data_IF_114322305555
#
_entry.id   IF_114322305555
#
_cell.length_a   1.000
_cell.length_b   1.000
_cell.length_c   1.000
_cell.angle_alpha   90.00
_cell.angle_beta   90.00
_cell.angle_gamma   90.00
#
_symmetry.space_group_name_H-M   'P 1'
#
loop_
_entity.id
_entity.type
_entity.pdbx_description
1 polymer ?
#
# COMPACT_ATOMS: atom_id res chain seq x y z
N UNK A 1 1.34 63.28 -32.30
CA UNK A 1 0.72 62.96 -31.12
C UNK A 1 -0.71 62.64 -31.18
N UNK A 2 -0.69 61.59 -30.26
CA UNK A 2 -2.70 61.57 -29.97
C UNK A 2 -3.02 59.93 -30.48
N UNK A 3 -2.74 59.15 -29.32
CA UNK A 3 -3.66 57.87 -28.69
C UNK A 3 -4.11 56.76 -29.39
N UNK A 4 -3.05 55.80 -29.22
CA UNK A 4 -3.28 54.27 -29.11
C UNK A 4 -4.64 53.81 -29.23
N UNK A 5 -5.33 53.11 -29.89
CA UNK A 5 -6.23 52.32 -29.43
C UNK A 5 -5.91 50.40 -29.14
N UNK A 6 -6.00 50.15 -27.98
CA UNK A 6 -5.38 48.73 -27.56
C UNK A 6 -6.59 47.80 -27.80
N UNK A 7 -6.80 47.02 -28.66
CA UNK A 7 -7.46 45.96 -29.01
C UNK A 7 -6.91 44.39 -27.40
N UNK A 8 -7.89 45.00 -26.66
CA UNK A 8 -7.85 44.41 -25.45
C UNK A 8 -8.67 42.51 -26.43
N UNK A 9 -7.35 41.53 -25.96
CA UNK A 9 -7.87 40.47 -26.54
C UNK A 9 -8.29 39.54 -25.18
N UNK A 10 -9.62 39.19 -24.89
CA UNK A 10 -9.78 38.01 -24.16
C UNK A 10 -9.29 36.97 -23.97
N UNK A 11 -7.87 36.60 -23.52
CA UNK A 11 -7.90 35.24 -23.63
C UNK A 11 -8.48 34.73 -22.52
N UNK A 12 -9.56 33.78 -22.87
CA UNK A 12 -10.01 33.11 -21.73
C UNK A 12 -9.24 32.11 -21.22
N UNK A 13 -8.37 32.06 -20.47
CA UNK A 13 -7.41 30.66 -19.68
C UNK A 13 -7.81 29.80 -19.00
N UNK A 14 -8.79 29.22 -19.65
CA UNK A 14 -9.68 27.46 -19.27
C UNK A 14 -8.59 26.80 -18.73
N UNK A 15 -7.94 26.89 -17.31
CA UNK A 15 -7.54 26.27 -16.07
C UNK A 15 -7.75 25.03 -16.27
N UNK A 16 -8.14 23.82 -17.01
CA UNK A 16 -7.90 22.66 -16.94
C UNK A 16 -7.07 22.07 -15.89
N UNK A 17 -8.30 22.24 -14.39
CA UNK A 17 -6.66 21.14 -13.43
C UNK A 17 -7.11 19.91 -14.00
N UNK A 18 -5.88 19.03 -14.23
CA UNK A 18 -5.81 18.03 -14.14
C UNK A 18 -5.53 17.52 -12.98
N UNK A 19 -6.71 17.26 -12.62
CA UNK A 19 -6.99 16.32 -10.92
C UNK A 19 -6.54 15.13 -11.51
N UNK A 20 -4.71 14.74 -10.91
CA UNK A 20 -4.17 13.78 -11.13
C UNK A 20 -4.50 12.58 -9.70
N UNK A 21 -5.88 12.45 -10.33
CA UNK A 21 -6.47 10.83 -9.48
C UNK A 21 -5.18 9.69 -8.89
N UNK A 22 -4.62 10.14 -7.96
CA UNK A 22 -3.67 8.83 -7.31
C UNK A 22 -4.80 7.55 -7.56
N UNK A 23 -4.86 7.16 -8.37
CA UNK A 23 -5.33 5.50 -8.72
C UNK A 23 -4.68 4.78 -7.26
N UNK A 24 -5.39 4.85 -6.39
CA UNK A 24 -4.75 3.84 -5.12
C UNK A 24 -4.68 2.24 -5.88
N UNK A 25 -3.24 1.81 -5.94
CA UNK A 25 -2.96 0.18 -6.22
C UNK A 25 -4.08 -0.39 -5.73
N UNK A 26 -4.08 -1.60 -6.33
CA UNK A 26 -5.15 -2.58 -6.11
C UNK A 26 -5.10 -3.47 -5.03
N UNK A 27 -3.71 -3.70 -4.71
CA UNK A 27 -3.33 -4.29 -3.24
C UNK A 27 -3.56 -3.20 -1.77
N UNK A 28 -3.41 -2.32 -2.03
CA UNK A 28 -3.15 -1.14 -1.32
C UNK A 28 -4.96 -0.88 -0.81
N UNK A 29 -5.59 -1.11 -2.03
CA UNK A 29 -7.27 -0.80 -1.80
C UNK A 29 -7.80 -1.65 -1.25
N UNK A 30 -7.29 -3.80 -1.40
CA UNK A 30 -7.17 -4.60 -0.84
C UNK A 30 -7.57 -4.96 0.46
N UNK A 31 -6.49 -4.69 0.80
CA UNK A 31 -6.26 -4.85 2.64
C UNK A 31 -5.13 -3.43 3.73
N UNK A 32 -5.82 -2.34 2.95
CA UNK A 32 -5.49 -1.08 3.94
C UNK A 32 -6.62 -1.41 4.98
N UNK A 33 -6.27 -1.30 6.08
CA UNK A 33 -7.40 -1.14 7.24
C UNK A 33 -8.23 -2.83 7.53
N UNK A 34 -7.34 -3.50 6.84
CA UNK A 34 -7.95 -5.54 7.37
C UNK A 34 -6.76 -5.90 8.13
N UNK A 35 -7.21 -6.58 8.66
CA UNK A 35 -6.57 -7.80 8.63
C UNK A 35 -6.36 -9.00 8.12
N UNK A 36 -4.86 -9.86 7.96
CA UNK A 36 -4.35 -10.72 6.91
C UNK A 36 -3.84 -12.01 8.19
N UNK A 37 -4.64 -13.41 7.66
CA UNK A 37 -5.18 -14.27 8.48
C UNK A 37 -4.35 -15.53 7.48
N UNK A 38 -2.93 -16.22 8.41
CA UNK A 38 -2.05 -17.13 7.42
C UNK A 38 -3.32 -18.51 7.90
N UNK A 39 -3.18 -19.96 7.50
CA UNK A 39 -3.73 -20.54 7.64
C UNK A 39 -2.77 -21.63 8.90
N UNK A 40 -1.71 -20.85 9.49
CA UNK A 40 -0.84 -21.31 10.27
C UNK A 40 -1.46 -20.67 11.29
N UNK A 41 -2.53 -19.21 11.14
CA UNK A 41 -2.54 -18.53 12.51
C UNK A 41 -2.01 -17.62 12.80
N UNK A 42 -0.75 -17.38 12.04
CA UNK A 42 -0.33 -16.23 12.11
C UNK A 42 -1.67 -14.85 11.89
N UNK A 43 -1.56 -13.53 12.45
CA UNK A 43 -2.44 -12.52 11.91
C UNK A 43 -1.10 -11.37 11.67
N UNK A 44 -1.71 -10.02 10.75
CA UNK A 44 -1.33 -9.10 10.23
C UNK A 44 -2.30 -8.21 10.66
N UNK A 45 -2.02 -6.84 10.93
CA UNK A 45 -2.83 -5.91 10.97
C UNK A 45 -2.38 -4.79 10.11
N UNK A 46 -3.20 -4.69 8.77
CA UNK A 46 -2.65 -3.13 8.37
C UNK A 46 -2.91 -2.21 8.46
N UNK A 47 -2.86 -1.32 8.66
CA UNK A 47 -3.36 0.07 9.19
C UNK A 47 -3.30 1.09 8.06
N UNK A 48 -4.50 1.75 7.68
CA UNK A 48 -4.09 2.51 7.00
C UNK A 48 -3.25 3.79 6.86
N UNK A 49 -3.02 4.04 7.92
CA UNK A 49 -1.73 5.09 7.95
C UNK A 49 -0.30 4.55 7.79
N UNK A 50 -0.06 3.07 7.40
CA UNK A 50 1.22 2.72 6.89
C UNK A 50 1.52 1.73 7.84
N UNK A 51 1.01 1.64 9.34
CA UNK A 51 1.63 1.02 10.75
C UNK A 51 0.84 -0.32 10.37
N UNK A 52 1.89 -1.28 10.86
CA UNK A 52 2.18 -3.30 10.52
C UNK A 52 1.89 -3.66 12.05
N UNK A 53 0.99 -4.07 12.08
CA UNK A 53 0.90 -4.84 13.54
C UNK A 53 0.78 -6.13 13.27
N UNK A 54 1.27 -7.23 14.36
CA UNK A 54 0.72 -8.67 13.81
C UNK A 54 0.79 -9.62 15.30
N UNK A 55 0.90 -11.00 14.73
CA UNK A 55 0.75 -11.96 16.16
C UNK A 55 1.31 -13.59 15.44
N UNK A 56 2.14 -13.71 15.67
CA UNK A 56 3.16 -15.26 15.20
C UNK A 56 1.83 -16.54 16.11
N UNK A 57 1.89 -17.60 15.59
CA UNK A 57 1.22 -18.83 16.03
C UNK A 57 1.54 -19.30 17.36
N UNK A 58 2.98 -18.93 17.71
CA UNK A 58 3.42 -18.94 19.41
C UNK A 58 3.38 -17.94 20.00
N UNK A 59 2.67 -16.95 19.68
CA UNK A 59 2.31 -15.64 20.50
C UNK A 59 3.46 -14.38 20.28
N UNK A 60 4.04 -14.36 19.43
CA UNK A 60 5.11 -13.69 19.03
C UNK A 60 4.67 -12.33 18.63
N UNK A 61 4.22 -11.18 19.33
CA UNK A 61 4.00 -9.80 18.80
C UNK A 61 5.14 -9.58 17.57
N UNK A 62 4.64 -8.73 16.75
CA UNK A 62 5.27 -8.12 15.44
C UNK A 62 4.70 -6.65 14.95
N UNK A 63 5.60 -5.98 15.04
CA UNK A 63 5.78 -4.00 15.00
C UNK A 63 6.33 -4.02 13.80
N UNK A 64 5.75 -2.94 13.31
CA UNK A 64 6.25 -2.16 12.23
C UNK A 64 5.35 -1.59 11.41
N UNK A 65 6.00 -0.98 9.86
CA UNK A 65 5.35 -0.51 9.10
C UNK A 65 5.14 -1.29 7.46
N UNK A 66 4.08 -0.80 6.72
CA UNK A 66 4.02 -1.33 5.16
C UNK A 66 3.87 0.06 4.10
N UNK A 67 3.86 -0.72 3.11
CA UNK A 67 3.70 0.11 2.08
C UNK A 67 3.55 -1.05 0.57
N UNK A 68 3.04 -0.56 -0.12
CA UNK A 68 2.81 -1.52 -1.72
C UNK A 68 3.77 -0.75 -2.68
N UNK A 69 4.56 -1.54 -3.26
CA UNK A 69 5.87 -1.00 -4.33
C UNK A 69 5.73 -1.86 -5.58
N UNK A 70 5.84 -1.35 -6.67
CA UNK A 70 5.50 -1.82 -7.50
C UNK A 70 4.78 -3.49 -7.34
N UNK A 71 3.70 -3.01 -6.87
CA UNK A 71 2.95 -4.27 -6.62
C UNK A 71 2.68 -5.56 -5.60
N UNK A 72 4.54 -5.44 -5.17
CA UNK A 72 4.77 -6.04 -3.96
C UNK A 72 4.53 -5.59 -2.57
N UNK A 73 4.02 -6.33 -1.40
CA UNK A 73 3.67 -6.16 -0.21
C UNK A 73 5.07 -5.86 0.48
N UNK A 74 5.69 -4.35 0.81
CA UNK A 74 7.09 -4.59 1.29
C UNK A 74 6.40 -3.97 2.78
N UNK A 75 7.18 -5.18 3.91
CA UNK A 75 6.95 -4.95 5.10
C UNK A 75 8.62 -4.16 5.85
N UNK A 76 8.51 -3.80 6.97
CA UNK A 76 9.64 -3.42 7.51
C UNK A 76 9.42 -3.50 9.29
N UNK A 77 9.77 -4.94 9.86
CA UNK A 77 9.32 -4.83 11.18
C UNK A 77 10.52 -4.09 11.95
N UNK A 78 10.20 -3.52 12.83
CA UNK A 78 10.93 -3.14 14.37
C UNK A 78 10.54 -4.04 15.68
N UNK A 79 10.11 -4.89 15.43
CA UNK A 79 10.22 -5.83 16.39
C UNK A 79 9.40 -7.30 15.97
N UNK A 80 9.62 -8.29 16.49
CA UNK A 80 10.83 -8.41 17.14
C UNK A 80 12.43 -8.15 16.55
N UNK A 81 13.47 -7.78 17.42
CA UNK A 81 14.62 -7.92 16.99
C UNK A 81 15.09 -8.70 15.71
N UNK A 82 15.23 -9.91 16.26
CA UNK A 82 15.58 -11.25 15.46
C UNK A 82 15.01 -11.51 13.78
N UNK A 83 13.89 -10.52 14.10
CA UNK A 83 12.80 -10.48 12.17
C UNK A 83 12.56 -9.22 11.99
N UNK A 84 13.82 -8.12 12.49
CA UNK A 84 13.63 -6.64 12.39
C UNK A 84 13.89 -6.74 10.91
N UNK A 85 13.81 -5.55 10.25
CA UNK A 85 14.18 -5.49 8.65
C UNK A 85 13.00 -5.66 7.99
N UNK A 86 13.26 -4.96 6.72
CA UNK A 86 12.17 -5.06 5.56
C UNK A 86 12.37 -5.72 4.18
N UNK A 87 11.13 -6.82 3.98
CA UNK A 87 11.04 -7.34 3.18
C UNK A 87 9.89 -7.39 1.91
N UNK A 88 9.95 -7.26 1.07
CA UNK A 88 9.06 -7.31 -0.24
C UNK A 88 8.93 -8.51 -0.99
N UNK A 89 7.60 -8.54 -0.58
CA UNK A 89 6.87 -9.84 -1.33
C UNK A 89 6.32 -9.67 -2.61
N UNK A 90 6.15 -10.70 -3.40
CA UNK A 90 5.04 -10.73 -4.70
C UNK A 90 3.72 -10.99 -4.07
N UNK A 91 2.62 -10.33 -4.82
CA UNK A 91 1.32 -10.24 -3.87
C UNK A 91 -0.04 -10.52 -4.74
N UNK A 92 -0.27 -11.64 -5.00
CA UNK A 92 -1.29 -12.42 -5.97
C UNK A 92 -2.29 -12.09 -5.41
N UNK A 93 -3.57 -11.26 -5.48
CA UNK A 93 -5.06 -10.53 -4.96
C UNK A 93 -5.68 -12.11 -5.26
N UNK A 94 -6.52 -12.77 -4.69
CA UNK A 94 -7.20 -13.80 -4.57
C UNK A 94 -8.91 -13.06 -4.40
N UNK A 95 -10.36 -14.02 -4.39
CA UNK A 95 -11.10 -13.86 -3.64
C UNK A 95 -10.88 -13.29 -2.46
N UNK A 96 -11.12 -12.82 -1.42
CA UNK A 96 -11.16 -12.50 -0.24
C UNK A 96 -9.85 -12.90 0.56
N UNK A 97 -8.16 -13.07 -0.12
CA UNK A 97 -7.21 -13.70 -0.03
C UNK A 97 -6.32 -12.36 -0.48
N UNK A 98 -5.37 -12.66 -0.19
CA UNK A 98 -3.64 -12.60 -0.52
C UNK A 98 -2.55 -13.66 -0.62
N UNK A 99 -2.00 -14.15 -1.62
CA UNK A 99 -1.04 -14.73 -1.86
C UNK A 99 0.37 -14.26 -1.68
N UNK A 100 1.23 -14.23 -0.27
CA UNK A 100 2.80 -13.33 -0.76
C UNK A 100 3.68 -14.34 -0.75
N UNK A 101 4.40 -14.02 -2.08
CA UNK A 101 5.71 -15.34 -2.31
C UNK A 101 7.50 -14.43 -1.64
N UNK A 102 7.65 -15.24 -1.42
CA UNK A 102 9.28 -14.66 -1.00
C UNK A 102 10.05 -15.09 -1.62
N UNK A 103 11.17 -14.11 -2.29
CA UNK A 103 12.22 -14.03 -2.99
C UNK A 103 13.07 -15.51 -3.65
N UNK A 104 12.72 -16.22 -2.19
CA UNK A 104 13.27 -17.95 -2.80
C UNK A 104 11.75 -18.76 -3.10
N UNK A 105 10.77 -18.58 -3.41
CA UNK A 105 9.46 -18.65 -4.27
C UNK A 105 8.43 -19.66 -3.18
N UNK A 106 8.74 -19.41 -2.05
CA UNK A 106 7.50 -19.39 -0.64
C UNK A 106 6.12 -19.25 -0.75
N UNK A 107 5.54 -19.79 -1.19
CA UNK A 107 4.25 -18.52 -0.91
C UNK A 107 3.23 -19.22 0.44
N UNK A 108 3.13 -18.11 0.51
CA UNK A 108 2.19 -18.16 1.84
C UNK A 108 0.10 -17.60 1.33
N UNK A 109 -0.93 -18.75 1.51
CA UNK A 109 -1.87 -17.85 1.33
C UNK A 109 -2.20 -17.30 2.73
N UNK A 110 -3.39 -15.81 2.53
CA UNK A 110 -3.66 -15.39 3.80
C UNK A 110 -4.94 -14.77 3.59
N UNK A 111 -5.85 -15.08 4.68
CA UNK A 111 -7.46 -14.33 4.20
C UNK A 111 -7.55 -12.86 4.71
N UNK A 112 -8.40 -12.11 4.07
CA UNK A 112 -8.10 -11.00 4.14
C UNK A 112 -9.91 -10.71 5.15
N UNK A 113 -9.65 -10.03 6.30
CA UNK A 113 -10.53 -9.86 7.09
C UNK A 113 -10.81 -8.17 7.76
#
# INVERSE_FOLDING_TARGET
MQKIFMLAGVGLLTTACVQATTEMDPLTAAISGKSIVAGSGAVVNVAPNGSLTGTLPNGTELEGAWTVRDGDFCRTLTAPDNLAGTKCQEAELGDGTVTLTDADGTSTLWTIQ
#
